data_IF_078882595159
#
_entry.id   IF_078882595159
#
_cell.length_a   1.000
_cell.length_b   1.000
_cell.length_c   1.000
_cell.angle_alpha   90.00
_cell.angle_beta   90.00
_cell.angle_gamma   90.00
#
_symmetry.space_group_name_H-M   'P 1'
#
loop_
_entity.id
_entity.type
_entity.pdbx_description
1 polymer ?
#
# COMPACT_ATOMS: atom_id res chain seq x y z
N UNK A 1 12.16 43.09 102.06
CA UNK A 1 12.52 42.17 102.90
C UNK A 1 12.36 40.74 102.05
N UNK A 2 13.27 40.36 101.25
CA UNK A 2 13.40 38.58 100.62
C UNK A 2 11.71 37.83 100.53
N UNK A 3 11.79 37.73 99.18
CA UNK A 3 11.25 36.26 99.80
C UNK A 3 11.85 35.43 97.99
N UNK A 4 11.96 34.50 98.12
CA UNK A 4 12.47 33.38 96.89
C UNK A 4 12.07 32.83 95.68
N UNK A 5 13.19 33.23 94.50
CA UNK A 5 12.96 32.53 93.06
C UNK A 5 14.06 31.04 93.20
N UNK A 6 13.19 30.08 92.75
CA UNK A 6 13.79 28.74 92.35
C UNK A 6 14.27 29.14 90.98
N UNK A 7 15.47 28.02 90.70
CA UNK A 7 16.13 27.78 89.43
C UNK A 7 15.56 27.71 88.24
N UNK A 8 16.17 28.44 87.25
CA UNK A 8 15.97 27.79 85.70
C UNK A 8 16.04 26.47 85.02
N UNK A 9 15.01 26.10 84.73
CA UNK A 9 14.91 24.85 84.30
C UNK A 9 15.67 25.53 82.57
N UNK A 10 16.83 24.24 82.39
CA UNK A 10 17.66 24.71 80.75
C UNK A 10 16.26 23.81 79.98
N UNK A 11 15.77 24.22 78.65
CA UNK A 11 15.10 23.33 77.77
C UNK A 11 16.21 23.27 77.00
N UNK A 12 16.58 22.17 76.06
CA UNK A 12 17.09 21.47 75.15
C UNK A 12 17.05 22.34 73.76
N UNK A 13 18.36 22.58 73.18
CA UNK A 13 18.39 23.23 72.09
C UNK A 13 17.66 22.12 71.19
N UNK A 14 16.73 22.97 70.01
CA UNK A 14 16.65 22.25 69.20
C UNK A 14 17.60 22.08 67.91
N UNK A 15 17.98 21.41 67.92
CA UNK A 15 19.51 21.08 66.53
C UNK A 15 18.29 20.74 65.96
N UNK A 16 18.88 22.30 64.63
CA UNK A 16 18.42 21.89 63.50
C UNK A 16 18.66 21.03 62.27
N UNK A 17 18.28 20.06 62.30
CA UNK A 17 18.02 18.72 61.35
C UNK A 17 18.52 19.63 59.83
N UNK A 18 19.87 20.26 59.52
CA UNK A 18 20.51 20.50 58.22
C UNK A 18 20.30 18.85 57.32
N UNK A 19 19.33 18.37 56.77
CA UNK A 19 19.10 17.30 55.91
C UNK A 19 17.93 16.87 55.97
N UNK A 20 16.95 16.98 54.70
CA UNK A 20 17.18 16.27 53.41
C UNK A 20 16.60 17.39 52.78
N UNK A 21 17.30 18.44 51.86
CA UNK A 21 17.09 19.62 50.83
C UNK A 21 17.76 18.82 49.32
N UNK A 22 18.66 17.45 49.52
CA UNK A 22 19.03 16.99 48.51
C UNK A 22 18.46 15.63 47.76
N UNK A 23 17.46 15.64 47.71
CA UNK A 23 16.84 14.55 46.98
C UNK A 23 15.41 15.34 46.06
N UNK A 24 15.74 16.48 46.01
CA UNK A 24 14.57 16.55 44.44
C UNK A 24 15.02 17.15 43.47
N UNK A 25 16.10 17.33 43.13
CA UNK A 25 17.26 17.91 41.80
C UNK A 25 17.66 17.12 40.88
N UNK A 26 16.65 15.56 40.96
CA UNK A 26 17.27 14.96 40.34
C UNK A 26 16.63 14.10 38.94
N UNK A 27 14.88 14.77 39.55
CA UNK A 27 13.92 14.64 38.68
C UNK A 27 13.12 16.06 37.54
N UNK A 28 13.55 15.72 36.44
CA UNK A 28 13.24 16.84 35.90
C UNK A 28 13.77 17.11 34.47
N UNK A 29 14.97 16.26 33.82
CA UNK A 29 15.26 16.55 32.66
C UNK A 29 15.20 14.58 32.00
N UNK A 30 13.87 14.57 31.86
CA UNK A 30 13.32 13.48 30.70
C UNK A 30 13.29 14.19 29.42
N UNK A 31 14.51 13.95 28.68
CA UNK A 31 14.44 14.79 27.42
C UNK A 31 13.41 14.05 26.79
N UNK A 32 12.33 14.64 26.52
CA UNK A 32 11.72 14.13 25.46
C UNK A 32 12.37 13.98 24.32
N UNK A 33 12.58 12.94 23.61
CA UNK A 33 13.25 13.16 22.25
C UNK A 33 12.03 13.57 21.22
N UNK A 34 12.37 14.59 20.98
CA UNK A 34 11.06 15.18 19.85
C UNK A 34 11.83 14.34 18.76
N UNK A 35 11.12 13.56 18.60
CA UNK A 35 11.32 12.53 17.22
C UNK A 35 10.71 13.72 15.99
N UNK A 36 11.77 14.15 15.33
CA UNK A 36 11.92 14.78 14.36
C UNK A 36 11.07 13.80 13.29
N UNK A 37 9.95 14.01 12.90
CA UNK A 37 8.95 13.45 11.91
C UNK A 37 9.83 14.04 10.52
N UNK A 38 10.76 12.93 9.92
CA UNK A 38 11.57 13.55 8.51
C UNK A 38 10.17 13.99 7.66
N UNK A 39 9.38 14.98 7.17
CA UNK A 39 8.83 15.67 6.37
C UNK A 39 8.92 14.79 5.25
N UNK A 40 7.85 14.27 4.33
CA UNK A 40 7.07 13.41 3.51
C UNK A 40 8.01 13.44 2.44
N UNK A 41 8.95 12.67 1.36
CA UNK A 41 9.63 12.93 0.28
C UNK A 41 8.34 13.27 -0.85
N UNK A 42 8.03 14.33 -1.79
CA UNK A 42 6.88 14.36 -2.94
C UNK A 42 7.90 14.17 -3.91
N UNK A 43 6.88 12.95 -4.82
CA UNK A 43 7.03 12.71 -6.11
C UNK A 43 5.81 12.88 -6.76
N UNK A 44 6.12 13.33 -8.23
CA UNK A 44 6.23 13.62 -8.97
C UNK A 44 6.03 11.91 -10.14
N UNK A 45 5.05 11.62 -10.77
CA UNK A 45 5.26 10.39 -11.46
C UNK A 45 4.06 10.40 -12.59
N UNK A 46 4.91 10.17 -13.73
CA UNK A 46 3.81 9.40 -15.06
C UNK A 46 4.25 8.38 -15.71
N UNK A 47 3.07 7.50 -15.76
CA UNK A 47 3.21 6.02 -16.32
C UNK A 47 2.38 6.04 -17.53
N UNK A 48 2.87 5.47 -18.74
CA UNK A 48 2.37 5.68 -19.75
C UNK A 48 2.36 4.67 -20.51
N UNK A 49 1.06 3.73 -21.09
CA UNK A 49 0.75 2.43 -21.86
C UNK A 49 1.11 3.09 -23.32
N UNK A 50 1.97 3.35 -24.42
CA UNK A 50 2.06 4.45 -25.57
C UNK A 50 0.84 4.11 -26.90
N UNK A 51 0.53 4.96 -27.06
CA UNK A 51 -0.93 4.88 -28.47
C UNK A 51 -0.51 3.25 -29.20
N UNK A 52 -1.39 2.25 -28.99
CA UNK A 52 -0.62 1.19 -30.16
C UNK A 52 0.12 0.24 -29.07
N UNK A 53 0.47 0.51 -28.03
CA UNK A 53 1.58 -0.46 -27.32
C UNK A 53 1.80 -2.06 -27.91
N UNK A 54 0.47 -2.57 -27.47
CA UNK A 54 0.53 -4.14 -28.36
C UNK A 54 -0.69 -4.61 -28.93
N UNK A 55 -0.90 -3.31 -29.81
CA UNK A 55 -1.92 -3.79 -31.00
C UNK A 55 -1.47 -4.85 -31.23
N UNK A 56 -2.99 -6.13 -31.95
CA UNK A 56 -3.07 -7.15 -32.34
C UNK A 56 -2.52 -8.50 -31.92
N UNK A 57 -1.95 -8.19 -30.66
CA UNK A 57 -1.16 -9.29 -29.86
C UNK A 57 -2.35 -9.99 -29.41
N UNK A 58 -1.62 -11.53 -29.34
CA UNK A 58 -2.44 -12.73 -29.26
C UNK A 58 -1.65 -13.58 -27.98
N UNK A 59 -2.62 -14.21 -27.54
CA UNK A 59 -1.68 -15.00 -26.14
C UNK A 59 -2.27 -14.25 -24.16
N UNK A 60 -0.89 -14.51 -23.69
CA UNK A 60 -1.18 -14.23 -22.32
C UNK A 60 -0.77 -12.60 -22.43
N UNK A 61 -0.73 -11.56 -21.86
CA UNK A 61 -0.36 -10.21 -22.15
C UNK A 61 -0.36 -9.91 -20.43
N UNK A 62 0.87 -10.15 -19.82
CA UNK A 62 0.84 -9.51 -18.72
C UNK A 62 1.81 -8.14 -18.57
N UNK A 63 1.22 -7.15 -17.97
CA UNK A 63 1.76 -6.07 -18.00
C UNK A 63 1.67 -5.27 -16.49
N UNK A 64 3.09 -4.91 -15.70
CA UNK A 64 3.20 -4.37 -14.18
C UNK A 64 3.76 -3.14 -15.27
N UNK A 65 2.94 -1.82 -15.06
CA UNK A 65 4.14 -0.47 -15.10
C UNK A 65 3.79 0.30 -14.10
N UNK A 66 5.13 0.71 -13.78
CA UNK A 66 4.85 1.95 -12.31
C UNK A 66 6.00 2.97 -12.50
N UNK A 67 5.48 3.87 -12.56
CA UNK A 67 6.10 5.25 -11.72
C UNK A 67 5.88 5.80 -10.70
N UNK A 68 7.28 6.53 -9.93
CA UNK A 68 7.31 6.99 -8.33
C UNK A 68 7.88 5.98 -7.60
N UNK A 69 7.45 5.91 -6.53
CA UNK A 69 8.03 5.45 -5.12
C UNK A 69 7.19 3.74 -4.93
N UNK A 70 8.39 2.97 -4.21
CA UNK A 70 7.28 1.90 -3.24
C UNK A 70 6.10 1.22 -3.70
N UNK A 71 5.43 0.69 -5.21
CA UNK A 71 4.86 0.36 -5.72
C UNK A 71 4.83 -1.27 -5.60
N UNK A 72 4.14 -2.20 -5.34
CA UNK A 72 3.89 -2.92 -5.65
C UNK A 72 2.88 -3.96 -6.30
N UNK A 73 3.05 -4.60 -7.30
CA UNK A 73 2.31 -5.07 -8.42
C UNK A 73 2.51 -6.70 -9.12
N UNK A 74 1.62 -7.31 -8.95
CA UNK A 74 1.24 -8.77 -9.53
C UNK A 74 0.66 -9.41 -10.86
N UNK A 75 0.43 -9.68 -11.38
CA UNK A 75 -0.25 -10.33 -12.58
C UNK A 75 0.20 -12.03 -12.59
N UNK A 76 -1.26 -12.84 -12.34
CA UNK A 76 -1.27 -14.37 -11.65
C UNK A 76 -2.17 -15.24 -12.92
N UNK A 77 -1.82 -15.49 -14.15
CA UNK A 77 -2.41 -16.23 -14.71
C UNK A 77 -2.05 -17.82 -15.00
N UNK A 78 -3.08 -18.69 -14.61
CA UNK A 78 -3.05 -20.15 -15.19
C UNK A 78 -4.37 -20.50 -15.78
N UNK A 79 -3.69 -21.82 -16.63
CA UNK A 79 -4.59 -22.04 -17.62
C UNK A 79 -4.28 -23.70 -17.52
N UNK A 80 -5.10 -24.39 -16.86
CA UNK A 80 -4.95 -25.75 -16.80
C UNK A 80 -6.10 -27.19 -17.12
N UNK A 81 -5.95 -27.63 -17.69
CA UNK A 81 -6.45 -28.74 -18.38
C UNK A 81 -6.22 -30.30 -17.54
N UNK A 82 -6.85 -30.46 -15.83
CA UNK A 82 -6.46 -31.33 -14.97
C UNK A 82 -6.90 -30.69 -13.48
N UNK A 83 -5.75 -32.15 -12.53
CA UNK A 83 -5.70 -31.58 -11.03
C UNK A 83 -5.16 -30.32 -10.92
N UNK A 84 -5.51 -29.56 -10.38
CA UNK A 84 -5.09 -28.07 -9.97
C UNK A 84 -4.51 -28.40 -8.62
N UNK A 85 -3.08 -28.17 -8.31
CA UNK A 85 -2.88 -27.66 -7.01
C UNK A 85 -3.39 -27.13 -5.87
N UNK A 86 -3.23 -27.25 -4.86
CA UNK A 86 -3.56 -26.29 -3.61
C UNK A 86 -2.99 -24.88 -3.78
N UNK A 87 -3.17 -23.85 -3.96
CA UNK A 87 -2.46 -22.38 -3.58
C UNK A 87 -1.84 -21.95 -4.85
N UNK A 88 -1.85 -22.10 -6.37
CA UNK A 88 -0.91 -21.45 -7.33
C UNK A 88 -0.57 -20.47 -7.71
N UNK A 89 -2.06 -19.49 -7.30
CA UNK A 89 -1.80 -18.29 -7.48
C UNK A 89 -1.94 -17.13 -6.30
N UNK A 90 -1.13 -18.11 -5.11
CA UNK A 90 -1.71 -16.83 -4.33
C UNK A 90 -0.36 -15.24 -4.28
N UNK A 91 -0.59 -14.41 -3.88
CA UNK A 91 0.43 -13.28 -3.61
C UNK A 91 0.23 -12.18 -2.49
N UNK A 92 1.01 -12.33 -1.90
CA UNK A 92 0.98 -10.89 -0.81
C UNK A 92 2.02 -9.49 -1.35
N UNK A 93 0.80 -8.48 -1.19
CA UNK A 93 2.23 -7.33 -2.16
C UNK A 93 2.00 -6.72 -0.55
N UNK A 94 3.17 -5.73 -0.41
CA UNK A 94 3.28 -4.73 0.47
C UNK A 94 4.04 -3.89 0.05
N UNK A 95 4.19 -2.20 0.91
CA UNK A 95 4.79 -1.07 0.72
C UNK A 95 4.68 -0.01 2.15
N UNK A 96 5.82 -0.07 2.29
CA UNK A 96 6.25 0.70 3.47
C UNK A 96 7.12 2.57 3.41
N UNK A 97 6.41 3.19 3.01
CA UNK A 97 7.10 4.35 2.15
C UNK A 97 6.55 5.61 3.12
N UNK A 98 7.63 6.51 3.37
CA UNK A 98 6.86 7.93 3.69
C UNK A 98 7.05 8.79 3.11
N UNK A 99 6.68 8.56 1.58
CA UNK A 99 6.57 9.39 0.37
C UNK A 99 5.16 9.61 0.09
N UNK A 100 5.06 10.75 -0.56
CA UNK A 100 3.63 11.28 -0.78
C UNK A 100 3.46 11.68 -2.47
N UNK A 101 3.10 11.48 -3.12
CA UNK A 101 2.51 11.69 -4.44
C UNK A 101 2.38 13.27 -5.01
N UNK A 102 2.59 14.34 -5.19
CA UNK A 102 2.78 15.46 -5.19
C UNK A 102 1.68 15.45 -6.79
N UNK A 103 2.00 15.02 -7.74
CA UNK A 103 1.52 14.97 -9.02
C UNK A 103 1.45 13.15 -9.30
N UNK A 104 0.41 12.97 -10.06
CA UNK A 104 0.65 11.52 -10.52
C UNK A 104 -0.46 11.26 -11.87
N UNK A 105 0.16 10.95 -12.71
CA UNK A 105 -0.46 10.64 -13.75
C UNK A 105 -0.60 9.27 -14.63
N UNK A 106 -1.17 8.45 -14.82
CA UNK A 106 -1.16 7.11 -15.32
C UNK A 106 -2.25 7.14 -16.52
N UNK A 107 -1.52 7.06 -17.96
CA UNK A 107 -2.38 6.90 -18.68
C UNK A 107 -2.31 5.46 -19.75
N UNK A 108 -3.57 4.93 -20.14
CA UNK A 108 -3.54 3.97 -21.46
C UNK A 108 -3.63 4.84 -22.43
N UNK A 109 -2.62 4.71 -23.55
CA UNK A 109 -2.89 5.62 -24.96
C UNK A 109 -4.03 5.05 -26.00
N UNK A 110 -4.63 5.71 -26.97
CA UNK A 110 -5.24 5.23 -27.79
C UNK A 110 -4.68 3.92 -28.79
N UNK A 111 -5.88 2.91 -28.48
CA UNK A 111 -5.31 2.26 -29.38
C UNK A 111 -4.75 0.97 -28.66
N UNK A 112 -4.44 0.82 -27.30
CA UNK A 112 -3.12 0.65 -27.31
C UNK A 112 -3.11 -1.53 -27.04
N UNK A 113 -4.53 -1.66 -26.63
CA UNK A 113 -4.79 -2.75 -27.07
C UNK A 113 -5.34 -3.61 -27.52
N UNK A 114 -5.42 -2.44 -28.80
CA UNK A 114 -6.51 -2.82 -29.98
C UNK A 114 -6.56 -4.26 -30.35
N UNK A 115 -7.37 -4.78 -30.81
CA UNK A 115 -7.11 -5.89 -32.00
C UNK A 115 -6.94 -7.22 -30.82
N UNK A 116 -6.71 -7.36 -29.82
CA UNK A 116 -5.70 -8.46 -29.02
C UNK A 116 -6.79 -9.41 -28.51
N UNK A 117 -5.79 -10.64 -28.24
CA UNK A 117 -7.04 -11.71 -28.09
C UNK A 117 -6.48 -12.24 -26.85
N UNK A 118 -7.38 -13.15 -25.86
CA UNK A 118 -6.40 -14.19 -24.55
C UNK A 118 -6.79 -13.43 -23.74
N UNK A 119 -5.76 -13.82 -22.51
CA UNK A 119 -5.69 -13.15 -21.61
C UNK A 119 -4.71 -11.99 -21.38
N UNK A 120 -5.11 -10.66 -20.53
CA UNK A 120 -4.60 -9.66 -20.92
C UNK A 120 -4.69 -8.86 -19.46
N UNK A 121 -3.66 -9.01 -18.41
CA UNK A 121 -3.20 -8.69 -17.68
C UNK A 121 -2.75 -7.56 -16.78
N UNK A 122 -2.97 -6.22 -16.32
CA UNK A 122 -2.55 -5.02 -16.35
C UNK A 122 -2.59 -4.31 -15.11
N UNK A 123 -1.51 -3.99 -14.60
CA UNK A 123 -1.42 -3.39 -13.51
C UNK A 123 -0.24 -2.11 -13.97
N UNK A 124 -1.12 -0.79 -13.83
CA UNK A 124 -0.36 0.55 -13.84
C UNK A 124 -0.61 1.23 -12.82
N UNK A 125 0.24 2.06 -12.13
CA UNK A 125 0.69 3.11 -11.51
C UNK A 125 1.47 4.15 -11.46
N UNK A 126 1.21 4.89 -10.86
CA UNK A 126 2.02 6.42 -10.92
C UNK A 126 1.56 6.87 -9.82
N UNK A 127 2.61 7.28 -8.81
CA UNK A 127 2.96 7.80 -7.31
C UNK A 127 3.34 6.96 -6.67
N UNK A 128 2.73 6.91 -5.38
CA UNK A 128 3.81 6.06 -4.09
C UNK A 128 3.17 5.17 -3.38
N UNK A 129 3.77 3.67 -2.82
CA UNK A 129 3.12 3.37 -2.12
C UNK A 129 1.64 2.36 -2.78
N UNK A 130 1.36 2.09 -4.06
CA UNK A 130 0.19 1.68 -4.69
C UNK A 130 0.12 0.09 -5.07
N UNK A 131 -0.62 -0.91 -4.30
CA UNK A 131 -0.54 -2.07 -4.50
C UNK A 131 -1.34 -2.62 -5.62
N UNK A 132 -1.11 -3.09 -6.13
CA UNK A 132 -1.95 -4.20 -7.49
C UNK A 132 -2.22 -5.25 -7.93
N UNK A 133 -3.13 -6.25 -8.27
CA UNK A 133 -2.78 -7.37 -7.98
C UNK A 133 -3.81 -7.67 -9.40
N UNK A 134 -3.70 -8.92 -10.21
CA UNK A 134 -4.17 -9.11 -11.09
C UNK A 134 -4.51 -11.09 -10.76
N UNK A 135 -5.46 -11.46 -10.74
CA UNK A 135 -5.23 -13.29 -11.45
C UNK A 135 -6.33 -13.66 -11.67
N UNK A 136 -6.49 -14.62 -12.57
CA UNK A 136 -7.08 -15.24 -13.66
C UNK A 136 -6.92 -17.11 -13.81
N UNK A 137 -7.74 -17.42 -13.53
CA UNK A 137 -7.79 -19.08 -13.36
C UNK A 137 -8.95 -19.51 -14.17
N UNK A 138 -8.27 -20.58 -15.39
CA UNK A 138 -9.03 -21.25 -16.30
C UNK A 138 -8.91 -22.83 -16.24
N UNK A 139 -9.62 -23.35 -15.56
CA UNK A 139 -9.68 -24.55 -15.57
C UNK A 139 -10.89 -26.16 -15.52
N UNK A 140 -10.78 -27.17 -16.22
CA UNK A 140 -11.55 -28.24 -15.88
C UNK A 140 -11.05 -29.46 -14.87
N UNK A 141 -11.54 -29.51 -13.65
CA UNK A 141 -11.26 -30.90 -13.01
C UNK A 141 -11.47 -30.53 -11.20
N UNK A 142 -11.71 -31.39 -10.87
CA UNK A 142 -12.63 -31.59 -9.00
C UNK A 142 -11.34 -30.77 -8.58
N UNK A 143 -11.77 -29.75 -8.06
CA UNK A 143 -10.75 -28.70 -7.33
C UNK A 143 -11.22 -29.61 -5.94
N UNK A 144 -10.22 -30.37 -4.90
CA UNK A 144 -9.74 -30.88 -3.87
C UNK A 144 -10.19 -30.20 -2.57
N UNK A 145 -9.84 -28.49 -2.39
CA UNK A 145 -10.20 -27.19 -2.23
C UNK A 145 -10.74 -26.29 -2.95
N UNK A 146 -11.73 -25.20 -2.05
CA UNK A 146 -12.16 -24.17 -2.53
C UNK A 146 -11.40 -23.71 -2.62
N UNK A 147 -10.94 -23.17 -4.18
CA UNK A 147 -10.22 -21.95 -4.56
C UNK A 147 -10.43 -20.75 -3.59
N UNK A 148 -9.50 -20.54 -2.53
CA UNK A 148 -8.86 -19.36 -2.22
C UNK A 148 -8.34 -18.30 -2.94
N UNK A 149 -9.79 -18.16 -3.27
CA UNK A 149 -9.86 -16.72 -4.54
C UNK A 149 -9.37 -15.15 -3.31
N UNK A 150 -10.17 -15.71 -2.03
CA UNK A 150 -10.39 -14.84 -1.04
C UNK A 150 -9.80 -14.35 -0.19
N UNK A 151 -9.25 -15.61 -0.22
CA UNK A 151 -8.20 -15.62 1.03
C UNK A 151 -6.78 -15.18 1.39
N UNK A 152 -5.92 -14.78 -0.42
CA UNK A 152 -5.12 -14.38 -0.75
C UNK A 152 -5.20 -12.99 -1.03
N UNK A 153 -5.83 -11.99 -0.78
CA UNK A 153 -5.79 -10.74 -0.56
C UNK A 153 -5.27 -9.98 0.79
N UNK A 154 -3.96 -10.59 0.62
CA UNK A 154 -3.20 -9.87 1.91
C UNK A 154 -2.38 -8.40 1.19
N UNK A 155 -3.06 -7.45 1.53
CA UNK A 155 -2.40 -6.17 0.99
C UNK A 155 -2.05 -5.40 2.49
N UNK A 156 -0.90 -4.62 2.29
CA UNK A 156 -0.79 -3.85 3.43
C UNK A 156 -0.82 -2.20 2.97
N UNK A 157 -1.48 -1.26 2.75
CA UNK A 157 -0.75 -0.01 2.42
C UNK A 157 -0.53 0.41 3.29
N UNK A 158 0.93 1.29 2.33
CA UNK A 158 1.55 2.48 2.96
C UNK A 158 0.48 3.82 4.24
N UNK A 159 1.31 3.61 5.49
CA UNK A 159 0.80 4.58 6.14
C UNK A 159 0.92 5.71 6.05
N UNK A 160 1.30 6.56 4.75
CA UNK A 160 2.01 7.78 4.20
C UNK A 160 0.66 8.63 4.13
N UNK A 161 -0.45 7.93 4.19
CA UNK A 161 -1.33 9.30 3.51
C UNK A 161 -2.42 10.21 4.70
N UNK A 162 -1.68 11.11 4.89
CA UNK A 162 -1.75 11.98 5.90
C UNK A 162 -2.90 12.56 4.84
N UNK A 163 -3.91 13.44 5.49
CA UNK A 163 -5.05 14.17 4.52
C UNK A 163 -4.87 15.64 4.35
N UNK A 164 -3.17 15.71 3.50
CA UNK A 164 -3.28 16.98 2.85
C UNK A 164 -4.15 18.18 2.80
N UNK A 165 -3.86 19.25 2.95
CA UNK A 165 -4.81 20.38 2.63
C UNK A 165 -4.37 20.59 1.44
N UNK A 166 -5.42 20.54 0.07
CA UNK A 166 -5.65 21.26 -1.35
C UNK A 166 -4.91 22.63 -1.26
N UNK A 167 -3.73 23.00 -1.07
CA UNK A 167 -3.07 24.40 -1.56
C UNK A 167 -2.42 24.26 -2.52
N UNK A 168 -2.05 24.24 -3.61
CA UNK A 168 -1.43 24.55 -4.94
C UNK A 168 -2.16 23.64 -6.34
N UNK A 169 -1.68 24.04 -7.56
CA UNK A 169 -2.31 23.79 -8.27
C UNK A 169 -0.92 22.07 -8.90
N UNK A 170 -0.64 21.86 -8.28
CA UNK A 170 0.48 20.11 -8.00
C UNK A 170 -0.85 18.88 -7.32
N UNK A 171 -1.67 18.89 -7.10
CA UNK A 171 -2.05 17.66 -6.94
C UNK A 171 -3.13 17.08 -7.78
N UNK A 172 -2.74 17.01 -9.55
CA UNK A 172 -3.29 16.36 -10.60
C UNK A 172 -3.30 14.60 -10.17
N UNK A 173 -3.87 13.74 -9.96
CA UNK A 173 -4.07 12.44 -9.79
C UNK A 173 -4.90 12.16 -11.04
N UNK A 174 -4.64 11.88 -12.02
CA UNK A 174 -5.40 11.45 -13.56
C UNK A 174 -4.74 9.85 -13.89
N UNK A 175 -6.15 9.44 -13.95
CA UNK A 175 -6.24 8.27 -14.84
C UNK A 175 -7.09 8.32 -15.68
N UNK A 176 -6.36 7.81 -17.09
CA UNK A 176 -6.90 7.72 -18.51
C UNK A 176 -6.41 6.75 -19.52
N UNK A 177 -7.78 6.32 -20.14
CA UNK A 177 -7.59 5.36 -21.01
C UNK A 177 -7.68 6.03 -22.48
N UNK A 178 -7.14 5.99 -23.47
CA UNK A 178 -7.38 6.54 -24.76
C UNK A 178 -8.45 5.75 -25.75
N UNK A 179 -8.91 6.49 -26.58
CA UNK A 179 -9.79 6.26 -26.92
C UNK A 179 -9.54 4.87 -27.97
N UNK A 180 -10.95 4.01 -28.35
CA UNK A 180 -10.07 2.67 -28.76
C UNK A 180 -9.13 1.84 -28.16
N UNK A 181 -8.75 2.07 -27.04
CA UNK A 181 -7.68 1.54 -26.21
C UNK A 181 -7.88 0.17 -26.27
N UNK A 182 -9.17 -0.68 -25.97
CA UNK A 182 -9.74 -1.88 -26.07
C UNK A 182 -10.36 -1.91 -27.42
N UNK A 183 -10.37 -1.92 -28.36
CA UNK A 183 -11.05 -1.53 -29.30
C UNK A 183 -11.01 -3.34 -29.98
N UNK A 184 -11.93 -3.90 -30.24
CA UNK A 184 -11.75 -5.57 -30.86
C UNK A 184 -10.78 -6.21 -30.17
N UNK A 185 -11.35 -6.10 -28.40
CA UNK A 185 -10.38 -7.20 -27.63
C UNK A 185 -11.42 -8.64 -27.41
N UNK A 186 -10.46 -9.46 -27.15
CA UNK A 186 -11.77 -10.85 -27.14
C UNK A 186 -10.88 -11.91 -25.92
N UNK A 187 -11.11 -12.46 -24.99
CA UNK A 187 -10.95 -13.19 -24.25
C UNK A 187 -11.20 -12.42 -22.74
N UNK A 188 -9.92 -12.27 -21.89
CA UNK A 188 -10.26 -11.62 -20.28
C UNK A 188 -9.26 -10.64 -19.93
N UNK A 189 -9.77 -9.16 -20.01
CA UNK A 189 -8.71 -8.45 -19.61
C UNK A 189 -9.16 -8.16 -17.77
N UNK A 190 -8.00 -7.40 -17.71
CA UNK A 190 -8.32 -7.16 -15.92
C UNK A 190 -7.04 -5.96 -15.97
N UNK A 191 -7.72 -4.70 -15.58
CA UNK A 191 -6.66 -3.38 -15.68
C UNK A 191 -6.64 -3.28 -14.06
N UNK A 192 -6.04 -2.84 -13.86
CA UNK A 192 -5.64 -1.85 -12.16
C UNK A 192 -5.05 -0.83 -12.89
N UNK A 193 -5.81 0.07 -12.33
CA UNK A 193 -5.04 1.92 -13.25
C UNK A 193 -5.00 2.67 -11.79
N UNK A 194 -4.12 3.25 -11.66
CA UNK A 194 -3.89 3.96 -10.34
C UNK A 194 -2.84 5.25 -10.43
N UNK A 195 -3.24 6.21 -9.92
CA UNK A 195 -2.34 7.62 -9.70
C UNK A 195 -2.73 7.94 -8.68
N UNK A 196 -1.43 8.45 -7.58
CA UNK A 196 -1.44 8.48 -6.52
C UNK A 196 -1.00 8.12 -5.79
N UNK A 197 -1.25 7.90 -4.04
CA UNK A 197 -0.78 7.36 -2.73
C UNK A 197 -1.25 6.18 -2.34
N UNK A 198 -1.08 5.04 -1.83
CA UNK A 198 -1.81 4.18 -1.14
C UNK A 198 -2.46 3.49 -2.05
N UNK A 199 -2.71 3.59 -3.06
CA UNK A 199 -3.91 2.88 -3.74
C UNK A 199 -3.74 1.64 -3.74
N UNK A 200 -4.75 0.63 -3.28
CA UNK A 200 -5.11 -0.78 -3.29
C UNK A 200 -5.75 -1.45 -4.07
N UNK A 201 -5.50 -2.37 -5.41
CA UNK A 201 -6.78 -2.53 -6.60
C UNK A 201 -6.00 -4.25 -6.66
N UNK A 202 -7.17 -4.82 -6.75
CA UNK A 202 -7.58 -6.59 -7.11
C UNK A 202 -8.41 -6.74 -7.88
N UNK A 203 -8.01 -7.50 -9.01
CA UNK A 203 -8.69 -7.96 -9.83
C UNK A 203 -8.90 -9.73 -9.67
N UNK A 204 -9.53 -10.31 -9.58
CA UNK A 204 -9.64 -12.10 -9.88
C UNK A 204 -10.82 -12.62 -10.30
N UNK A 205 -10.69 -13.30 -11.27
CA UNK A 205 -11.19 -14.33 -12.11
C UNK A 205 -10.78 -16.03 -12.12
N UNK A 206 -12.12 -16.38 -12.37
CA UNK A 206 -12.42 -17.83 -12.25
C UNK A 206 -12.84 -18.74 -13.11
N UNK A 207 -12.94 -19.38 -13.81
CA UNK A 207 -13.43 -20.40 -15.01
C UNK A 207 -13.53 -21.53 -14.60
N UNK A 208 -14.36 -22.44 -14.56
CA UNK A 208 -13.96 -24.14 -14.07
C UNK A 208 -15.30 -24.32 -15.36
N UNK A 209 -15.01 -24.65 -16.16
CA UNK A 209 -15.77 -25.43 -17.34
C UNK A 209 -16.51 -26.72 -16.84
N UNK A 210 -17.54 -27.01 -16.84
CA UNK A 210 -18.15 -28.67 -16.92
C UNK A 210 -16.96 -29.89 -17.25
N UNK A 211 -16.85 -31.13 -16.75
CA UNK A 211 -16.20 -31.75 -16.92
C UNK A 211 -16.70 -31.91 -18.62
N UNK A 212 -15.35 -31.99 -19.51
CA UNK A 212 -15.70 -32.52 -20.89
C UNK A 212 -15.60 -31.75 -21.93
N UNK A 213 -15.92 -30.29 -21.20
CA UNK A 213 -15.91 -28.70 -22.17
C UNK A 213 -13.83 -28.58 -22.33
N UNK A 214 -13.84 -28.93 -23.71
CA UNK A 214 -12.63 -28.49 -23.76
C UNK A 214 -12.38 -27.26 -24.80
N UNK A 215 -11.59 -26.76 -24.47
CA UNK A 215 -10.95 -25.24 -25.58
C UNK A 215 -9.59 -25.53 -26.29
#
# INVERSE_FOLDING_TARGET
>A
MTTSRAPAKRLPSRKQSRWPLLAWALLGCASFAAHAQTPPTLVDAEALIGKGAVNGATGVIAINETSGLDNAQANQGMITNGQTPINLIGSTQNAATNAKAAAAKSVIGSNAFSNTSGLIEVNQSAGVGNLQRNSAVIGSGPIGAEIVADEVLSATAAKGGGLGMSGGNHDAREVSIGTGALKNVSGIVQINQTAGSGNVSSNSFVLRPPAGTFF
#
